data_IF_019295278285
#
_entry.id   IF_019295278285
#
_cell.length_a   1.000
_cell.length_b   1.000
_cell.length_c   1.000
_cell.angle_alpha   90.00
_cell.angle_beta   90.00
_cell.angle_gamma   90.00
#
_symmetry.space_group_name_H-M   'P 1'
#
loop_
_entity.id
_entity.type
_entity.pdbx_description
1 polymer ?
#
# COMPACT_ATOMS: atom_id res chain seq x y z
N UNK A 1 -9.27 24.91 13.53
CA UNK A 1 -9.92 24.32 12.55
C UNK A 1 -10.14 22.66 12.24
N UNK A 2 -9.12 22.33 12.21
CA UNK A 2 -9.12 20.91 11.80
C UNK A 2 -9.47 19.62 12.25
N UNK A 3 -9.18 20.09 14.15
CA UNK A 3 -9.82 19.07 15.05
C UNK A 3 -11.65 19.37 14.95
N UNK A 4 -12.28 20.64 14.76
CA UNK A 4 -13.36 21.21 14.53
C UNK A 4 -14.03 20.52 13.41
N UNK A 5 -13.23 20.37 12.41
CA UNK A 5 -14.07 19.46 11.02
C UNK A 5 -13.85 18.34 11.42
N UNK A 6 -13.11 17.53 11.83
CA UNK A 6 -12.77 16.32 11.97
C UNK A 6 -14.14 15.55 13.38
N UNK A 7 -14.69 16.12 14.34
CA UNK A 7 -15.73 16.26 14.88
C UNK A 7 -17.26 16.52 14.56
N UNK A 8 -16.84 17.38 13.25
CA UNK A 8 -18.21 17.22 12.30
C UNK A 8 -18.75 16.43 11.77
N UNK A 9 -16.84 15.95 10.72
CA UNK A 9 -17.88 14.91 9.52
C UNK A 9 -17.33 13.41 10.32
N UNK A 10 -16.35 13.23 11.32
CA UNK A 10 -16.65 11.44 12.21
C UNK A 10 -16.48 11.99 13.61
N UNK A 11 -17.76 12.12 14.31
CA UNK A 11 -17.76 12.55 15.58
C UNK A 11 -17.69 11.24 16.86
N UNK A 12 -17.70 9.61 15.89
CA UNK A 12 -17.10 9.12 16.62
C UNK A 12 -15.66 8.75 16.93
N UNK A 13 -14.96 9.85 15.77
CA UNK A 13 -13.60 9.52 16.07
C UNK A 13 -12.81 10.34 17.04
N UNK A 14 -13.38 10.69 17.89
CA UNK A 14 -12.94 11.80 18.60
C UNK A 14 -12.88 10.67 20.53
N UNK A 15 -13.32 9.62 20.24
CA UNK A 15 -13.59 8.70 21.25
C UNK A 15 -12.58 7.41 21.44
N UNK A 16 -11.67 7.57 20.39
CA UNK A 16 -10.75 6.92 20.15
C UNK A 16 -9.84 6.54 20.74
N UNK A 17 -9.30 5.60 21.95
CA UNK A 17 -8.06 5.92 22.40
C UNK A 17 -6.72 5.47 21.72
N UNK A 18 -5.88 6.37 22.04
CA UNK A 18 -4.59 6.03 21.01
C UNK A 18 -4.43 4.66 20.73
N UNK A 19 -3.53 4.34 19.62
CA UNK A 19 -2.83 3.27 19.51
C UNK A 19 -1.49 3.35 19.90
N UNK A 20 -0.53 1.75 20.36
CA UNK A 20 0.75 1.94 20.45
C UNK A 20 0.98 1.49 19.48
N UNK A 21 2.02 1.40 18.85
CA UNK A 21 3.29 0.98 17.15
C UNK A 21 3.95 2.02 17.09
N UNK A 22 4.45 2.24 15.27
CA UNK A 22 5.68 2.62 14.89
C UNK A 22 4.55 3.83 13.99
N UNK A 23 3.55 3.63 13.72
CA UNK A 23 2.83 5.05 12.75
C UNK A 23 2.03 5.47 13.92
N UNK A 24 2.05 6.72 14.06
CA UNK A 24 1.67 7.78 14.92
C UNK A 24 0.35 8.28 14.19
N UNK A 25 -0.60 9.34 15.08
CA UNK A 25 -1.53 10.01 14.59
C UNK A 25 -1.45 11.15 13.95
N UNK A 26 -0.42 11.71 14.44
CA UNK A 26 0.22 13.10 13.80
C UNK A 26 -0.26 14.38 14.29
N UNK A 27 -0.52 14.89 13.46
CA UNK A 27 -1.21 16.48 13.68
C UNK A 27 -2.93 16.01 13.23
N UNK A 28 -3.39 17.26 13.52
CA UNK A 28 -4.66 16.93 13.52
C UNK A 28 -5.37 16.96 12.18
N UNK A 29 -4.29 17.95 11.27
CA UNK A 29 -4.70 17.82 9.79
C UNK A 29 -4.43 16.25 9.28
N UNK A 30 -3.21 15.73 9.73
CA UNK A 30 -2.85 14.10 9.32
C UNK A 30 -4.20 13.65 9.74
N UNK A 31 -4.60 13.68 10.79
CA UNK A 31 -5.86 12.98 11.67
C UNK A 31 -6.75 12.71 10.03
N UNK A 32 -7.63 14.10 10.07
CA UNK A 32 -8.57 14.35 9.05
C UNK A 32 -8.33 13.52 7.65
N UNK A 33 -7.28 13.91 6.98
CA UNK A 33 -6.64 12.84 5.96
C UNK A 33 -6.76 11.40 5.80
N UNK A 34 -6.19 11.25 7.12
CA UNK A 34 -6.26 9.54 7.56
C UNK A 34 -7.76 9.34 7.64
N UNK A 35 -8.95 9.71 8.36
CA UNK A 35 -10.39 9.84 8.43
C UNK A 35 -11.05 9.49 7.17
N UNK A 36 -10.75 10.80 6.06
CA UNK A 36 -11.27 11.11 4.96
C UNK A 36 -10.63 9.61 4.35
N UNK A 37 -9.16 8.70 3.94
CA UNK A 37 -9.00 8.08 3.25
C UNK A 37 -9.67 6.55 3.59
N UNK A 38 -9.83 6.63 5.19
CA UNK A 38 -10.23 5.19 6.05
C UNK A 38 -11.34 5.05 5.42
N UNK A 39 -11.99 6.23 5.33
CA UNK A 39 -13.80 6.19 4.51
C UNK A 39 -13.88 5.76 3.64
N UNK A 40 -12.96 5.77 2.40
CA UNK A 40 -13.08 5.65 1.22
C UNK A 40 -12.33 3.78 0.95
N UNK A 41 -11.44 3.29 1.55
CA UNK A 41 -10.82 2.43 1.70
C UNK A 41 -11.61 0.99 2.02
N UNK A 42 -12.41 1.24 3.67
CA UNK A 42 -13.03 0.26 3.76
C UNK A 42 -14.82 0.71 3.90
N UNK A 43 -15.59 0.42 2.72
CA UNK A 43 -16.77 0.52 2.51
C UNK A 43 -17.42 -0.47 3.62
N UNK A 44 -17.89 -0.14 4.29
CA UNK A 44 -18.50 -0.52 5.54
C UNK A 44 -19.31 0.43 6.73
N UNK A 45 -20.37 0.60 5.93
CA UNK A 45 -21.38 1.36 6.63
C UNK A 45 -21.51 1.08 8.54
N UNK A 46 -20.46 0.79 9.01
CA UNK A 46 -19.49 0.58 10.62
C UNK A 46 -18.21 1.83 10.77
N UNK A 47 -17.76 1.49 11.71
CA UNK A 47 -17.13 2.60 12.21
C UNK A 47 -15.46 2.55 11.45
N UNK A 48 -15.44 3.79 11.60
CA UNK A 48 -14.17 3.93 10.21
C UNK A 48 -12.67 3.79 11.51
N UNK A 49 -11.77 2.85 10.47
CA UNK A 49 -10.88 2.40 10.76
C UNK A 49 -10.08 3.50 10.97
N UNK A 50 -9.62 4.68 12.02
CA UNK A 50 -8.70 5.83 11.54
C UNK A 50 -7.16 5.17 11.29
N UNK A 51 -7.01 4.18 11.70
CA UNK A 51 -5.93 3.81 12.12
C UNK A 51 -5.16 2.78 10.58
N UNK A 52 -6.51 2.26 9.39
CA UNK A 52 -6.08 2.28 7.93
C UNK A 52 -5.67 3.33 7.42
N UNK A 53 -6.07 4.59 7.46
CA UNK A 53 -5.98 5.79 6.69
C UNK A 53 -4.44 6.87 7.29
N UNK A 54 -4.28 6.40 8.22
CA UNK A 54 -2.61 6.39 8.93
C UNK A 54 -1.84 5.81 8.30
N UNK A 55 -1.93 4.33 8.06
CA UNK A 55 -1.21 3.18 7.66
C UNK A 55 -0.90 3.61 6.44
N UNK A 56 -2.19 4.20 5.40
CA UNK A 56 -1.76 4.63 4.11
C UNK A 56 -0.80 5.62 3.77
N UNK A 57 -1.19 6.76 4.66
CA UNK A 57 -0.39 7.76 4.24
C UNK A 57 1.18 7.66 4.76
N UNK A 58 1.42 6.68 5.47
CA UNK A 58 2.72 6.31 6.29
C UNK A 58 3.27 5.68 5.05
N UNK A 59 2.54 4.58 4.26
CA UNK A 59 2.83 3.69 3.32
C UNK A 59 3.49 5.11 1.71
N UNK A 60 2.16 5.76 1.63
CA UNK A 60 1.85 6.68 0.56
C UNK A 60 3.70 7.68 0.70
N UNK A 61 4.16 7.99 1.97
CA UNK A 61 4.41 8.69 2.31
C UNK A 61 6.39 8.14 1.94
N UNK A 62 5.69 6.91 2.85
CA UNK A 62 7.55 6.02 2.04
C UNK A 62 7.83 5.83 1.13
N UNK A 63 7.29 5.33 0.00
CA UNK A 63 7.52 4.85 -1.38
C UNK A 63 7.43 6.44 -2.34
N UNK A 64 7.06 7.74 -1.80
CA UNK A 64 7.23 9.02 -2.56
C UNK A 64 9.05 9.45 -1.95
N UNK A 65 9.52 8.98 -0.89
CA UNK A 65 11.09 9.32 -0.66
C UNK A 65 11.78 9.08 -1.57
N UNK A 66 12.98 9.92 -1.83
CA UNK A 66 13.97 9.79 -2.94
C UNK A 66 14.97 8.11 -2.46
N UNK A 67 14.97 7.89 -1.18
CA UNK A 67 15.52 6.50 -0.60
C UNK A 67 14.48 5.84 0.26
N UNK A 68 14.06 4.99 -0.92
CA UNK A 68 12.85 3.86 0.12
C UNK A 68 13.20 2.95 0.49
N UNK A 69 12.98 2.55 1.59
CA UNK A 69 13.24 1.33 2.63
C UNK A 69 12.83 0.15 2.10
N UNK A 70 13.14 -0.88 1.60
CA UNK A 70 13.09 -2.02 1.47
C UNK A 70 11.63 -2.53 1.77
N UNK A 71 10.88 -2.69 0.70
CA UNK A 71 9.28 -3.14 0.75
C UNK A 71 8.64 -4.00 2.26
N UNK A 72 9.93 -4.96 2.52
CA UNK A 72 9.95 -6.02 3.16
C UNK A 72 9.49 -5.64 4.49
N UNK A 73 10.52 -4.39 5.00
CA UNK A 73 10.43 -3.54 6.01
C UNK A 73 8.78 -2.67 6.01
N UNK A 74 8.84 -2.15 5.17
CA UNK A 74 7.64 -1.53 5.22
C UNK A 74 6.37 -2.25 5.04
N UNK A 75 6.59 -3.46 4.44
CA UNK A 75 4.70 -4.34 4.94
C UNK A 75 5.18 -4.61 6.19
N UNK A 76 6.44 -5.43 6.48
CA UNK A 76 6.61 -5.83 8.35
C UNK A 76 6.04 -4.78 9.14
N UNK A 77 6.24 -3.88 9.24
CA UNK A 77 6.00 -2.01 9.96
C UNK A 77 4.58 -2.12 9.92
N UNK A 78 3.92 -2.22 9.00
CA UNK A 78 2.51 -2.12 8.84
C UNK A 78 1.67 -3.72 9.34
N UNK A 79 2.22 -4.65 9.43
CA UNK A 79 1.78 -6.02 9.94
C UNK A 79 1.62 -5.89 11.44
N UNK A 80 2.64 -5.27 11.96
CA UNK A 80 3.41 -4.85 13.74
C UNK A 80 2.74 -4.29 13.90
N UNK A 81 2.30 -2.59 12.99
CA UNK A 81 0.82 -2.14 13.78
C UNK A 81 -0.26 -2.25 14.09
N UNK A 82 -0.67 -3.54 12.83
CA UNK A 82 -2.11 -3.93 13.27
C UNK A 82 -1.94 -5.27 14.04
N UNK A 83 -1.07 -5.74 14.02
CA UNK A 83 -1.20 -6.62 15.48
C UNK A 83 -1.26 -6.20 16.84
N UNK A 84 -0.12 -5.17 16.84
CA UNK A 84 0.31 -4.20 18.13
C UNK A 84 -1.57 -3.73 18.13
N UNK A 85 -2.37 -3.24 17.73
CA UNK A 85 -3.63 -3.18 17.51
C UNK A 85 -4.90 -3.85 18.06
N UNK A 86 -3.91 -4.97 17.80
CA UNK A 86 -4.90 -6.33 18.27
C UNK A 86 -6.20 -7.06 17.43
N UNK A 87 -5.36 -6.31 16.17
CA UNK A 87 -5.45 -7.49 15.05
C UNK A 87 -4.65 -8.46 15.08
N UNK A 88 -5.62 -9.74 14.45
CA UNK A 88 -4.99 -11.16 13.91
C UNK A 88 -3.72 -10.83 12.86
N UNK A 89 -3.00 -11.86 13.17
CA UNK A 89 -2.45 -11.98 11.81
C UNK A 89 -2.43 -11.94 10.13
N UNK A 90 -3.74 -12.79 10.30
CA UNK A 90 -4.60 -12.89 8.66
C UNK A 90 -5.18 -11.37 8.49
N UNK A 91 -5.87 -10.55 9.68
CA UNK A 91 -6.69 -9.69 9.28
C UNK A 91 -5.56 -8.24 9.64
N UNK A 92 -4.76 -8.57 9.57
CA UNK A 92 -3.08 -7.22 9.44
C UNK A 92 -3.11 -7.49 8.03
N UNK A 93 -2.97 -9.17 7.58
CA UNK A 93 -2.38 -8.99 6.14
C UNK A 93 -3.17 -8.93 5.68
N UNK A 94 -4.68 -9.09 5.76
CA UNK A 94 -5.78 -8.18 4.72
C UNK A 94 -5.59 -7.14 4.54
N UNK A 95 -5.66 -6.57 5.48
CA UNK A 95 -5.64 -4.83 5.24
C UNK A 95 -4.45 -4.16 4.94
N UNK A 96 -3.06 -4.84 5.14
CA UNK A 96 -1.91 -4.30 4.59
C UNK A 96 -1.94 -4.47 3.25
N UNK A 97 -2.99 -5.75 2.63
CA UNK A 97 -2.80 -5.97 1.29
C UNK A 97 -3.71 -4.66 0.51
N UNK A 98 -4.83 -4.26 1.32
CA UNK A 98 -5.63 -3.20 0.71
C UNK A 98 -5.31 -2.12 0.48
N UNK A 99 -4.47 -1.75 1.76
CA UNK A 99 -3.69 -0.32 1.85
C UNK A 99 -2.44 -0.47 0.92
N UNK A 100 -1.85 -1.22 0.77
CA UNK A 100 -0.88 -1.15 -0.80
C UNK A 100 -1.56 -1.67 -1.94
N UNK A 101 -2.45 -1.87 -1.77
CA UNK A 101 -3.11 -1.89 -3.46
C UNK A 101 -3.77 -0.65 -3.91
N UNK A 102 -4.47 -0.09 -2.73
CA UNK A 102 -4.72 1.55 -2.91
C UNK A 102 -3.71 2.18 -3.10
N UNK A 103 -2.64 2.46 -2.45
CA UNK A 103 -1.32 3.38 -2.42
C UNK A 103 -0.56 3.30 -3.83
N UNK A 104 -0.50 2.12 -4.63
CA UNK A 104 -0.18 1.62 -5.99
C UNK A 104 -0.99 2.61 -6.78
N UNK A 105 -2.12 2.66 -6.58
CA UNK A 105 -3.31 3.05 -7.15
C UNK A 105 -2.96 4.46 -7.45
N UNK A 106 -3.18 4.82 -6.71
CA UNK A 106 -3.24 6.46 -6.42
C UNK A 106 -1.65 7.47 -6.30
N UNK A 107 -0.58 6.56 -6.62
CA UNK A 107 0.74 7.22 -7.20
C UNK A 107 0.85 7.84 -8.11
N UNK A 108 1.56 8.93 -8.60
CA UNK A 108 1.02 9.81 -9.33
C UNK A 108 1.75 9.33 -10.84
N UNK A 109 1.17 9.33 -12.25
CA UNK A 109 1.81 8.79 -13.24
C UNK A 109 2.98 9.53 -13.78
N UNK A 110 4.28 9.13 -13.38
CA UNK A 110 5.76 10.04 -13.29
C UNK A 110 6.84 9.00 -13.72
N UNK A 111 7.83 9.49 -14.29
CA UNK A 111 8.99 8.51 -14.17
C UNK A 111 9.83 8.03 -12.95
N UNK A 112 9.19 8.60 -11.54
CA UNK A 112 9.94 8.45 -10.15
C UNK A 112 9.05 6.91 -9.88
N UNK A 113 7.51 7.00 -10.17
CA UNK A 113 6.61 6.26 -10.06
C UNK A 113 7.12 4.35 -11.01
N UNK A 114 6.67 4.99 -12.29
CA UNK A 114 7.77 4.13 -12.96
C UNK A 114 8.78 2.80 -11.86
N UNK A 115 9.87 4.25 -12.20
CA UNK A 115 11.07 3.49 -10.80
C UNK A 115 11.15 2.39 -9.80
N UNK A 116 9.66 2.93 -8.70
CA UNK A 116 9.51 2.62 -7.98
C UNK A 116 9.18 1.77 -8.30
N UNK A 117 7.93 1.50 -8.88
CA UNK A 117 7.22 -0.29 -9.85
C UNK A 117 8.40 -0.84 -10.27
N UNK A 118 9.28 -0.74 -10.88
CA UNK A 118 10.25 -1.53 -11.64
C UNK A 118 11.20 -2.20 -10.36
N UNK A 119 11.46 -1.02 -9.42
CA UNK A 119 11.74 -1.86 -8.24
C UNK A 119 11.29 -3.23 -7.08
N UNK A 120 10.04 -2.29 -6.91
CA UNK A 120 9.21 -3.71 -6.47
C UNK A 120 8.64 -4.40 -6.84
N UNK A 121 8.88 -4.95 -7.93
CA UNK A 121 8.68 -6.15 -9.03
C UNK A 121 9.97 -7.03 -8.93
N UNK A 122 11.30 -6.24 -9.07
CA UNK A 122 12.76 -7.19 -8.94
C UNK A 122 12.86 -7.43 -7.38
N UNK A 123 12.38 -6.53 -6.43
CA UNK A 123 12.40 -7.09 -5.17
C UNK A 123 12.01 -8.47 -4.76
N UNK A 124 13.16 -9.52 -4.76
CA UNK A 124 12.49 -10.77 -4.74
C UNK A 124 11.23 -11.11 -3.45
N UNK A 125 10.74 -12.24 -3.69
CA UNK A 125 9.96 -12.93 -2.54
C UNK A 125 11.52 -12.98 -1.32
N UNK A 126 11.34 -12.16 -0.25
CA UNK A 126 12.05 -12.42 0.87
C UNK A 126 11.16 -13.12 1.11
N UNK A 127 11.58 -14.85 1.36
CA UNK A 127 10.85 -16.09 1.97
C UNK A 127 10.62 -15.37 3.83
N UNK A 128 9.87 -14.66 3.74
CA UNK A 128 9.34 -13.83 4.91
C UNK A 128 8.04 -14.81 5.26
N UNK A 129 7.84 -15.38 6.65
CA UNK A 129 6.44 -16.10 7.05
C UNK A 129 5.61 -14.95 7.15
N UNK A 130 4.21 -15.80 6.95
CA UNK A 130 2.75 -15.18 6.95
C UNK A 130 2.78 -14.81 8.27
N UNK A 131 2.54 -14.02 8.68
CA UNK A 131 1.80 -12.90 7.53
C UNK A 131 2.95 -11.72 7.18
N UNK A 132 3.58 -11.93 7.36
CA UNK A 132 5.27 -10.97 6.71
C UNK A 132 5.46 -10.79 4.90
N UNK A 133 5.14 -12.05 4.01
CA UNK A 133 5.16 -12.17 2.99
C UNK A 133 3.89 -11.03 2.45
N UNK A 134 4.20 -10.09 1.63
CA UNK A 134 3.75 -9.73 0.58
C UNK A 134 2.72 -10.40 -0.01
N UNK A 135 1.11 -10.38 -0.24
CA UNK A 135 -0.03 -10.85 -1.15
C UNK A 135 0.16 -11.19 -2.50
N UNK A 136 0.41 -12.20 -3.04
CA UNK A 136 0.48 -12.13 -4.59
C UNK A 136 -0.76 -10.83 -5.55
N UNK A 137 -1.59 -10.46 -4.57
CA UNK A 137 -2.64 -9.15 -4.86
C UNK A 137 -2.33 -8.22 -5.42
N UNK A 138 -1.03 -7.94 -4.39
CA UNK A 138 -0.20 -6.53 -4.23
C UNK A 138 1.06 -6.63 -4.84
N UNK A 139 1.66 -7.87 -5.12
CA UNK A 139 2.52 -8.24 -6.40
C UNK A 139 2.09 -8.05 -8.17
N UNK A 140 0.76 -9.05 -8.59
CA UNK A 140 0.07 -9.09 -9.52
C UNK A 140 -0.19 -6.83 -9.81
N UNK A 141 -0.52 -6.17 -8.52
CA UNK A 141 -0.97 -4.82 -9.26
C UNK A 141 0.31 -4.23 -9.37
N UNK A 142 1.54 -4.56 -9.02
CA UNK A 142 2.37 -3.94 -9.54
C UNK A 142 2.72 -3.90 -10.69
N UNK A 143 3.08 -5.34 -11.25
CA UNK A 143 3.25 -5.87 -12.50
C UNK A 143 2.16 -4.91 -13.77
N UNK A 144 0.54 -5.57 -13.17
CA UNK A 144 -0.21 -4.81 -14.26
C UNK A 144 0.10 -3.44 -14.58
N UNK A 145 0.49 -2.51 -13.14
CA UNK A 145 0.19 -0.94 -13.36
C UNK A 145 1.22 -0.93 -13.96
N UNK A 146 2.51 -1.32 -14.27
CA UNK A 146 3.80 -1.23 -15.02
C UNK A 146 3.37 -1.75 -16.53
N UNK A 147 2.61 -2.90 -16.69
CA UNK A 147 2.58 -3.53 -18.05
C UNK A 147 1.23 -2.25 -18.75
N UNK A 148 0.32 -1.93 -18.28
CA UNK A 148 -0.89 -1.11 -18.60
C UNK A 148 -0.83 0.27 -18.84
N UNK A 149 0.15 0.61 -17.25
CA UNK A 149 0.31 2.45 -17.59
C UNK A 149 1.05 2.79 -17.61
N UNK A 150 2.06 2.26 -17.28
CA UNK A 150 3.73 2.60 -18.01
C UNK A 150 4.52 1.61 -19.15
N UNK A 151 3.42 1.02 -20.09
CA UNK A 151 4.18 0.18 -20.83
C UNK A 151 5.30 0.96 -21.62
N UNK A 152 4.96 2.15 -21.98
CA UNK A 152 5.27 3.11 -23.31
C UNK A 152 7.06 3.42 -22.58
N UNK A 153 7.38 3.57 -20.87
CA UNK A 153 8.49 4.12 -20.18
C UNK A 153 9.34 2.74 -20.08
N UNK A 154 9.14 1.39 -20.27
CA UNK A 154 10.17 0.27 -20.75
C UNK A 154 10.82 0.36 -22.30
N UNK A 155 12.28 -0.06 -21.77
CA UNK A 155 12.75 -0.47 -23.26
C UNK A 155 13.04 -2.02 -23.06
N UNK A 156 13.29 -1.97 -24.91
CA UNK A 156 12.87 -3.67 -24.85
C UNK A 156 13.55 -4.60 -23.94
N UNK A 157 15.13 -4.55 -23.38
CA UNK A 157 15.39 -5.14 -22.36
C UNK A 157 14.61 -5.40 -21.05
N UNK A 158 14.44 -4.30 -20.60
CA UNK A 158 13.77 -3.86 -19.36
C UNK A 158 12.39 -4.63 -19.31
N UNK A 159 11.74 -4.56 -20.22
CA UNK A 159 10.50 -4.77 -20.69
C UNK A 159 10.14 -6.38 -20.31
N UNK A 160 11.48 -7.06 -21.53
CA UNK A 160 11.57 -8.13 -21.49
C UNK A 160 11.80 -9.18 -19.72
N UNK A 161 13.04 -8.60 -19.04
CA UNK A 161 13.34 -9.04 -17.70
C UNK A 161 12.32 -8.94 -16.57
N UNK A 162 10.97 -7.27 -16.93
CA UNK A 162 10.24 -7.63 -15.80
C UNK A 162 9.00 -8.51 -16.19
N UNK A 163 8.98 -9.21 -17.62
CA UNK A 163 8.17 -10.42 -18.26
C UNK A 163 8.32 -11.19 -17.36
N UNK A 164 9.52 -11.74 -17.88
CA UNK A 164 10.24 -12.92 -17.26
C UNK A 164 9.99 -13.00 -15.59
N UNK A 165 10.37 -12.03 -15.58
CA UNK A 165 10.04 -11.97 -13.44
C UNK A 165 8.27 -11.83 -13.26
N UNK A 166 7.61 -11.56 -14.31
CA UNK A 166 6.36 -12.11 -14.00
C UNK A 166 5.87 -13.59 -14.07
N UNK A 167 6.18 -13.97 -15.36
CA UNK A 167 5.68 -15.36 -15.70
C UNK A 167 6.58 -16.48 -14.78
N UNK A 168 7.40 -16.11 -13.95
CA UNK A 168 8.14 -16.72 -13.40
C UNK A 168 7.06 -16.86 -11.70
N UNK A 169 6.36 -15.97 -11.78
CA UNK A 169 5.41 -15.79 -10.28
C UNK A 169 4.10 -15.94 -10.79
N UNK A 170 3.80 -15.48 -12.01
CA UNK A 170 2.03 -15.54 -12.56
C UNK A 170 2.17 -16.69 -13.49
N UNK A 171 1.12 -17.67 -13.69
CA UNK A 171 0.61 -18.89 -14.87
C UNK A 171 -0.83 -18.59 -14.43
N UNK A 172 -1.22 -18.40 -15.76
CA UNK A 172 -0.83 -17.81 -16.85
C UNK A 172 -0.57 -16.29 -16.62
N UNK A 173 -0.25 -15.80 -17.39
CA UNK A 173 0.33 -13.87 -17.35
C UNK A 173 -1.01 -13.58 -18.47
N UNK A 174 -1.63 -12.01 -18.06
CA UNK A 174 -2.61 -11.73 -18.89
C UNK A 174 -2.31 -11.13 -20.38
N UNK A 175 -2.77 -11.60 -21.20
CA UNK A 175 -2.57 -11.36 -22.56
C UNK A 175 -2.25 -9.97 -22.96
N UNK A 176 -3.09 -8.82 -22.17
CA UNK A 176 -2.81 -7.64 -21.98
C UNK A 176 -1.27 -6.95 -21.70
N UNK A 177 -0.58 -7.83 -20.47
CA UNK A 177 0.96 -7.77 -20.52
C UNK A 177 1.87 -7.90 -21.49
N UNK A 178 1.33 -8.64 -22.99
CA UNK A 178 2.20 -8.82 -23.86
C UNK A 178 1.91 -7.61 -24.94
N UNK A 179 2.77 -7.30 -25.70
CA UNK A 179 2.69 -6.89 -26.80
C UNK A 179 3.39 -5.33 -26.63
N UNK A 180 4.93 -5.72 -26.48
CA UNK A 180 5.80 -4.26 -26.84
C UNK A 180 6.75 -4.65 -28.32
#
# INVERSE_FOLDING_TARGET
MWQTAIARNWPSAGFRKRWPGPIPRGSARRRFQALYVSEKLVLSGGDIDELVGHTYLYLKEQLERPTIPPSSILHGTIIDQFIACGRTGEKAHELASKIWIAVIDNLEENQQTFLLLKHLAQEGEFFLPFPYSRSYKVLWRVFDKLFTDFRDCFNRMDYHDALAGAKSRFQPVPSTWLGH
#
